data_IF_225267429241
#
_entry.id   IF_225267429241
#
_cell.length_a   1.000
_cell.length_b   1.000
_cell.length_c   1.000
_cell.angle_alpha   90.00
_cell.angle_beta   90.00
_cell.angle_gamma   90.00
#
_symmetry.space_group_name_H-M   'P 1'
#
loop_
_entity.id
_entity.type
_entity.pdbx_description
1 polymer ?
#
# COMPACT_ATOMS: atom_id res chain seq x y z
N UNK A 1 4.45 8.61 4.01
CA UNK A 1 5.90 8.81 4.68
C UNK A 1 5.97 7.98 5.91
N UNK A 2 7.41 7.74 5.93
CA UNK A 2 8.68 6.76 6.85
C UNK A 2 8.95 7.64 8.13
N UNK A 3 8.30 8.18 9.11
CA UNK A 3 8.26 8.33 10.74
C UNK A 3 8.14 7.96 11.61
N UNK A 4 8.58 8.26 13.01
CA UNK A 4 8.15 7.37 14.31
C UNK A 4 6.77 7.78 14.50
N UNK A 5 5.67 8.65 13.85
CA UNK A 5 4.56 8.74 14.23
C UNK A 5 3.69 7.85 13.14
N UNK A 6 4.08 7.77 12.05
CA UNK A 6 3.77 6.63 11.02
C UNK A 6 3.77 4.95 11.46
N UNK A 7 4.76 5.01 11.43
CA UNK A 7 5.59 3.50 11.61
C UNK A 7 5.26 3.01 13.33
N UNK A 8 5.05 4.29 14.23
CA UNK A 8 4.34 3.22 15.90
C UNK A 8 3.47 2.86 15.72
N UNK A 9 2.91 1.63 16.36
CA UNK A 9 1.59 1.09 16.92
C UNK A 9 1.02 2.25 17.53
N UNK A 10 -0.86 2.51 16.98
CA UNK A 10 -1.42 2.94 18.30
C UNK A 10 -2.29 2.49 19.14
N UNK A 11 -2.85 3.28 20.42
CA UNK A 11 -3.49 2.30 21.54
C UNK A 11 -5.23 1.97 20.70
N UNK A 12 -5.50 0.69 21.50
CA UNK A 12 -6.55 0.40 20.95
C UNK A 12 -8.03 1.70 21.24
N UNK A 13 -8.81 1.66 19.84
CA UNK A 13 -9.52 3.19 19.93
C UNK A 13 -11.18 2.11 19.90
N UNK A 14 -11.78 2.66 21.12
CA UNK A 14 -12.89 2.25 21.34
C UNK A 14 -13.91 3.46 20.72
N UNK A 15 -14.99 3.60 19.47
CA UNK A 15 -16.12 4.12 19.31
C UNK A 15 -17.29 3.82 19.05
N UNK A 16 -17.75 4.84 19.87
CA UNK A 16 -19.30 4.18 20.65
C UNK A 16 -20.40 3.98 19.89
N UNK A 17 -20.40 4.75 18.49
CA UNK A 17 -21.06 4.53 17.18
C UNK A 17 -20.41 4.08 15.71
N UNK A 18 -19.39 3.84 16.06
CA UNK A 18 -18.83 2.97 14.86
C UNK A 18 -17.26 2.03 15.33
N UNK A 19 -17.71 0.93 14.58
CA UNK A 19 -16.71 -0.33 15.14
C UNK A 19 -15.53 -0.58 13.97
N UNK A 20 -14.33 -0.49 15.03
CA UNK A 20 -12.81 0.14 14.31
C UNK A 20 -12.73 -1.82 14.17
N UNK A 21 -12.71 -1.95 12.89
CA UNK A 21 -11.72 -3.34 12.06
C UNK A 21 -11.12 -3.67 13.22
N UNK A 22 -11.43 -5.13 13.55
CA UNK A 22 -9.86 -5.68 14.97
C UNK A 22 -8.49 -5.55 13.92
N UNK A 23 -8.71 -6.15 12.58
CA UNK A 23 -7.61 -6.15 11.81
C UNK A 23 -6.81 -4.77 11.98
N UNK A 24 -6.97 -3.56 12.12
CA UNK A 24 -6.41 -1.96 12.18
C UNK A 24 -6.79 -1.87 13.84
N UNK A 25 -6.82 -2.86 14.54
CA UNK A 25 -6.33 -2.38 15.80
C UNK A 25 -4.84 -2.90 16.07
N UNK A 26 -4.64 -1.66 17.16
CA UNK A 26 -3.07 -1.15 17.54
C UNK A 26 -1.24 -1.87 16.37
N UNK A 27 -2.47 -1.01 15.18
CA UNK A 27 -1.59 -1.17 14.37
C UNK A 27 -1.32 0.76 14.13
N UNK A 28 0.51 0.54 13.47
CA UNK A 28 0.67 2.17 13.14
C UNK A 28 0.01 2.22 11.63
N UNK A 29 -0.06 3.59 11.37
CA UNK A 29 -0.68 3.63 10.64
C UNK A 29 -0.35 3.40 9.45
N UNK A 30 1.59 3.32 8.96
CA UNK A 30 2.09 2.66 7.88
C UNK A 30 1.25 1.35 7.42
N UNK A 31 1.65 0.28 8.77
CA UNK A 31 0.40 -1.24 8.83
C UNK A 31 -0.87 -0.92 8.49
N UNK A 32 -1.68 -0.15 8.46
CA UNK A 32 -2.72 -0.35 8.09
C UNK A 32 -3.07 0.63 6.64
N UNK A 33 -2.34 1.23 6.07
CA UNK A 33 -1.96 1.36 4.65
C UNK A 33 -2.13 -0.13 4.34
N UNK A 34 -0.55 -0.82 4.77
CA UNK A 34 -0.45 -1.74 3.82
C UNK A 34 -1.77 -3.07 4.01
N UNK A 35 -2.41 -3.11 5.10
CA UNK A 35 -3.33 -4.31 4.85
C UNK A 35 -4.80 -3.21 4.12
N UNK A 36 -4.64 -2.45 3.44
CA UNK A 36 -5.74 -1.47 3.30
C UNK A 36 -5.40 -1.61 1.56
N UNK A 37 -4.15 -1.58 1.40
CA UNK A 37 -3.91 -1.97 -0.34
C UNK A 37 -3.70 -3.05 -0.62
N UNK A 38 -3.38 -4.28 0.07
CA UNK A 38 -3.39 -5.76 0.24
C UNK A 38 -5.26 -6.38 -0.14
N UNK A 39 -6.10 -5.48 0.80
CA UNK A 39 -7.11 -5.40 1.03
C UNK A 39 -7.77 -5.35 -1.04
N UNK A 40 -7.77 -3.55 -0.75
CA UNK A 40 -8.14 -3.46 -2.93
C UNK A 40 -7.60 -4.62 -3.58
N UNK A 41 -6.50 -5.22 -3.34
CA UNK A 41 -6.34 -6.13 -4.97
C UNK A 41 -7.23 -7.34 -4.48
N UNK A 42 -7.17 -8.14 -3.16
CA UNK A 42 -8.08 -9.39 -2.68
C UNK A 42 -9.22 -9.20 -3.44
N UNK A 43 -9.75 -8.09 -2.86
CA UNK A 43 -11.88 -7.99 -3.14
C UNK A 43 -11.65 -7.04 -4.62
N UNK A 44 -10.42 -7.65 -5.55
CA UNK A 44 -10.87 -7.16 -6.92
C UNK A 44 -11.24 -5.93 -7.29
N UNK A 45 -10.74 -4.34 -6.06
CA UNK A 45 -11.48 -3.52 -6.50
C UNK A 45 -10.35 -2.82 -7.21
N UNK A 46 -9.39 -3.06 -7.32
CA UNK A 46 -7.56 -2.85 -7.97
C UNK A 46 -7.33 -3.83 -8.35
N UNK A 47 -6.80 -4.10 -9.85
CA UNK A 47 -5.86 -4.57 -10.39
C UNK A 47 -4.57 -5.37 -9.54
N UNK A 48 -3.95 -4.09 -9.11
CA UNK A 48 -2.13 -3.51 -8.15
C UNK A 48 -2.54 -2.66 -7.95
N UNK A 49 -1.97 -2.26 -6.43
CA UNK A 49 -1.40 -1.44 -5.73
C UNK A 49 -0.15 -1.65 -5.36
N UNK A 50 0.33 -0.11 -5.42
CA UNK A 50 1.92 -0.01 -4.83
C UNK A 50 2.04 0.05 -3.54
N UNK A 51 2.85 0.12 -2.44
CA UNK A 51 2.77 0.40 -0.89
C UNK A 51 4.14 0.49 -0.58
N UNK A 52 4.69 1.79 -0.50
CA UNK A 52 6.01 1.97 -0.02
C UNK A 52 5.86 3.15 1.18
N UNK A 53 7.19 3.29 1.79
CA UNK A 53 7.58 4.59 2.38
C UNK A 53 9.01 5.17 2.15
N UNK A 54 8.65 6.51 2.71
CA UNK A 54 10.30 7.03 2.61
C UNK A 54 10.12 8.25 3.76
N UNK A 55 11.43 8.77 4.00
CA UNK A 55 11.87 9.49 4.90
C UNK A 55 11.91 11.01 4.44
N UNK A 56 11.61 11.96 5.16
CA UNK A 56 11.42 13.57 4.67
C UNK A 56 13.56 13.68 4.19
N UNK A 57 14.06 13.17 5.24
CA UNK A 57 15.80 13.58 4.66
C UNK A 57 16.10 12.63 3.62
N UNK A 58 16.03 11.54 3.61
CA UNK A 58 16.86 10.63 3.00
C UNK A 58 16.20 10.14 1.59
N UNK A 59 14.31 10.13 1.50
CA UNK A 59 13.54 10.02 1.02
C UNK A 59 13.69 10.89 -0.83
N UNK A 60 14.36 12.16 -0.90
CA UNK A 60 14.86 13.08 -1.83
C UNK A 60 15.47 12.18 -2.34
N UNK A 61 16.76 11.23 -1.73
CA UNK A 61 17.97 10.80 -2.63
C UNK A 61 17.38 9.31 -3.09
N UNK A 62 16.35 8.90 -2.79
CA UNK A 62 15.66 7.97 -3.84
C UNK A 62 15.55 6.62 -2.76
N UNK A 63 15.66 7.17 -1.17
CA UNK A 63 15.59 5.72 -0.42
C UNK A 63 14.17 5.79 -0.19
N UNK A 64 14.25 4.68 0.46
CA UNK A 64 12.37 3.82 0.60
C UNK A 64 12.84 2.58 1.32
N UNK A 65 11.43 2.50 1.76
CA UNK A 65 11.01 0.81 2.08
C UNK A 65 9.82 0.58 1.73
N UNK A 66 10.13 -1.23 1.72
CA UNK A 66 8.80 -1.53 1.03
C UNK A 66 8.68 -3.04 1.59
N UNK A 67 7.56 -2.85 2.90
CA UNK A 67 7.13 -3.32 3.84
C UNK A 67 6.55 -4.62 3.58
N UNK A 68 6.09 -4.65 2.42
CA UNK A 68 5.29 -5.82 2.41
C UNK A 68 5.75 -6.09 0.30
N UNK A 69 6.53 -7.39 -0.01
CA UNK A 69 6.82 -7.84 -1.06
C UNK A 69 5.76 -7.50 -2.32
N UNK A 70 4.26 -8.05 -1.77
CA UNK A 70 3.52 -8.05 -2.77
C UNK A 70 3.06 -6.52 -3.37
N UNK A 71 2.93 -5.77 -2.55
CA UNK A 71 2.91 -4.28 -2.83
C UNK A 71 3.79 -3.57 -3.21
N UNK A 72 5.38 -4.13 -4.10
CA UNK A 72 6.35 -3.93 -3.96
C UNK A 72 6.40 -3.09 -5.52
N UNK A 73 6.94 -1.84 -5.96
CA UNK A 73 7.04 -1.19 -6.85
C UNK A 73 7.44 -1.80 -8.18
N UNK A 74 8.28 -2.83 -8.15
CA UNK A 74 8.67 -4.04 -8.96
C UNK A 74 7.48 -5.19 -9.22
N UNK A 75 6.70 -5.48 -8.59
CA UNK A 75 5.20 -6.11 -8.85
C UNK A 75 4.16 -5.07 -9.45
N UNK A 76 4.17 -4.13 -8.84
CA UNK A 76 2.57 -2.97 -9.38
C UNK A 76 3.74 -2.17 -10.75
N UNK A 77 4.56 -2.54 -11.12
CA UNK A 77 5.02 -1.96 -12.50
C UNK A 77 4.77 -3.18 -13.33
N UNK A 78 5.50 -4.10 -13.04
CA UNK A 78 5.14 -5.30 -14.04
C UNK A 78 4.14 -5.49 -14.18
N UNK A 79 2.44 -5.34 -13.15
CA UNK A 79 1.20 -5.30 -13.43
C UNK A 79 0.92 -3.95 -14.71
N UNK A 80 1.20 -2.94 -14.28
CA UNK A 80 0.78 -2.30 -15.25
C UNK A 80 1.56 -1.67 -16.79
N UNK A 81 2.86 -2.64 -16.89
CA UNK A 81 3.46 -2.59 -17.94
C UNK A 81 2.77 -3.66 -18.69
N UNK A 82 1.97 -5.04 -18.27
CA UNK A 82 1.27 -6.06 -19.10
C UNK A 82 0.33 -5.33 -19.00
N UNK A 83 -0.66 -4.75 -18.48
CA UNK A 83 -1.70 -4.16 -18.68
C UNK A 83 -1.41 -3.40 -19.66
N UNK A 84 -1.03 -2.22 -19.80
CA UNK A 84 -0.64 -1.78 -20.77
C UNK A 84 -0.43 -2.24 -22.04
N UNK A 85 0.35 -3.37 -22.00
CA UNK A 85 1.08 -4.29 -23.22
C UNK A 85 -0.41 -4.66 -24.04
N UNK A 86 -1.18 -5.57 -22.83
CA UNK A 86 -2.41 -6.40 -23.56
C UNK A 86 -3.15 -5.06 -24.50
N UNK A 87 -2.97 -3.57 -23.47
CA UNK A 87 -3.91 -3.14 -24.28
C UNK A 87 -3.93 -2.33 -26.01
N UNK A 88 -2.31 -1.80 -25.70
CA UNK A 88 -1.54 -2.35 -26.96
C UNK A 88 -1.54 -2.97 -27.93
N UNK A 89 -1.98 -4.37 -27.48
CA UNK A 89 -1.92 -5.37 -28.85
C UNK A 89 -3.35 -5.34 -29.42
N UNK A 90 -4.43 -5.19 -28.23
CA UNK A 90 -6.36 -4.74 -29.08
C UNK A 90 -5.82 -3.55 -29.72
N UNK A 91 -5.33 -2.51 -30.15
CA UNK A 91 -4.96 -1.37 -30.97
C UNK A 91 -4.39 -1.77 -31.92
N UNK A 92 -3.81 -2.87 -32.49
CA UNK A 92 -3.48 -3.16 -33.92
C UNK A 92 -4.45 -3.07 -34.47
N UNK A 93 -4.33 -2.54 -35.84
CA UNK A 93 -5.45 -2.49 -36.44
C UNK A 93 -5.09 -4.11 -37.41
#
# INVERSE_FOLDING_TARGET
EECPESLRPTRPIALESYLVDPAFQTLSYAKRYEIVCERLVRELLYDAACFFTSNSSDGLSGKFSQPNDELSIQKFAISLHARAAAFAMLKKP
#
